data_IF_042472869257
#
_entry.id   IF_042472869257
#
_cell.length_a   1.000
_cell.length_b   1.000
_cell.length_c   1.000
_cell.angle_alpha   90.00
_cell.angle_beta   90.00
_cell.angle_gamma   90.00
#
_symmetry.space_group_name_H-M   'P 1'
#
loop_
_entity.id
_entity.type
_entity.pdbx_description
1 polymer ?
#
# COMPACT_ATOMS: atom_id res chain seq x y z
N UNK A 1 -31.32 -40.79 -6.59
CA UNK A 1 -30.34 -40.72 -7.72
C UNK A 1 -29.41 -39.27 -7.08
N UNK A 2 -28.27 -39.46 -6.43
CA UNK A 2 -27.57 -38.47 -5.80
C UNK A 2 -25.99 -38.39 -6.28
N UNK A 3 -25.95 -36.96 -7.05
CA UNK A 3 -24.63 -36.52 -7.52
C UNK A 3 -23.57 -37.16 -7.06
N UNK A 4 -22.72 -37.67 -7.94
CA UNK A 4 -21.44 -38.36 -7.43
C UNK A 4 -20.54 -37.57 -8.28
N UNK A 5 -20.94 -36.32 -8.44
CA UNK A 5 -19.93 -35.04 -9.08
C UNK A 5 -19.07 -34.22 -8.35
N UNK A 6 -18.33 -34.72 -7.33
CA UNK A 6 -17.70 -33.87 -6.47
C UNK A 6 -16.54 -34.36 -5.29
N UNK A 7 -15.32 -35.25 -5.77
CA UNK A 7 -14.47 -35.93 -5.22
C UNK A 7 -13.58 -36.70 -6.12
N UNK A 8 -13.34 -36.30 -7.25
CA UNK A 8 -12.01 -36.82 -8.24
C UNK A 8 -11.26 -36.06 -9.15
N UNK A 9 -11.68 -34.82 -8.56
CA UNK A 9 -10.78 -33.19 -9.09
C UNK A 9 -10.02 -32.92 -8.23
N UNK A 10 -9.74 -33.15 -7.11
CA UNK A 10 -8.95 -32.80 -5.96
C UNK A 10 -7.45 -33.46 -6.06
N UNK A 11 -7.41 -34.61 -6.61
CA UNK A 11 -6.33 -35.60 -6.35
C UNK A 11 -5.01 -35.69 -7.89
N UNK A 12 -4.85 -34.62 -8.65
CA UNK A 12 -4.19 -35.02 -9.64
C UNK A 12 -3.39 -33.36 -10.05
N UNK A 13 -3.25 -32.61 -8.99
CA UNK A 13 -2.30 -31.52 -9.27
C UNK A 13 -1.23 -31.42 -8.50
N UNK A 14 -0.58 -32.33 -8.55
CA UNK A 14 0.89 -32.58 -8.28
C UNK A 14 1.64 -32.57 -9.17
N UNK A 15 2.78 -32.53 -9.95
CA UNK A 15 3.66 -32.90 -10.96
C UNK A 15 4.19 -31.99 -11.90
N UNK A 16 3.61 -31.18 -12.40
CA UNK A 16 3.77 -29.84 -13.34
C UNK A 16 3.59 -28.57 -12.59
N UNK A 17 5.02 -27.95 -12.37
CA UNK A 17 4.76 -26.48 -11.80
C UNK A 17 4.58 -25.47 -12.63
N UNK A 18 3.34 -25.25 -13.04
CA UNK A 18 3.00 -24.50 -14.31
C UNK A 18 2.26 -23.03 -12.92
N UNK A 19 3.17 -22.34 -12.65
CA UNK A 19 3.00 -20.82 -12.21
C UNK A 19 1.61 -20.16 -12.64
N UNK A 20 0.46 -21.03 -12.13
CA UNK A 20 0.07 -20.33 -12.26
C UNK A 20 -0.85 -18.98 -12.62
N UNK A 21 -1.19 -18.19 -13.89
CA UNK A 21 -1.01 -16.60 -13.65
C UNK A 21 -2.60 -16.37 -13.73
N UNK A 22 -3.27 -15.20 -12.82
CA UNK A 22 -4.40 -14.77 -12.94
C UNK A 22 -5.13 -13.50 -13.82
N UNK A 23 -5.74 -13.99 -14.87
CA UNK A 23 -6.42 -13.66 -15.72
C UNK A 23 -6.90 -11.71 -15.52
N UNK A 24 -7.25 -11.30 -16.47
CA UNK A 24 -7.74 -9.75 -16.43
C UNK A 24 -8.92 -9.61 -15.41
N UNK A 25 -8.92 -8.67 -14.74
CA UNK A 25 -10.11 -8.36 -13.53
C UNK A 25 -9.92 -9.31 -12.24
N UNK A 26 -9.25 -10.33 -12.42
CA UNK A 26 -8.93 -11.19 -11.18
C UNK A 26 -8.23 -10.95 -10.28
N UNK A 27 -8.51 -11.75 -9.22
CA UNK A 27 -8.08 -11.17 -8.15
C UNK A 27 -6.46 -12.02 -7.80
N UNK A 28 -5.75 -11.20 -7.48
CA UNK A 28 -4.14 -11.30 -7.60
C UNK A 28 -3.68 -11.55 -6.26
N UNK A 29 -4.05 -10.80 -5.18
CA UNK A 29 -3.59 -10.65 -3.66
C UNK A 29 -4.85 -10.22 -2.98
N UNK A 30 -4.03 -10.28 -1.48
CA UNK A 30 -5.27 -9.62 -0.21
C UNK A 30 -4.47 -10.88 1.01
N UNK A 31 -4.57 -10.10 1.95
CA UNK A 31 -5.17 -11.06 3.20
C UNK A 31 -5.65 -12.13 3.42
N UNK A 32 -4.85 -13.20 3.56
CA UNK A 32 -5.91 -14.70 3.76
C UNK A 32 -5.84 -15.47 2.17
N UNK A 33 -6.10 -14.43 1.10
CA UNK A 33 -6.42 -15.09 -0.42
C UNK A 33 -4.62 -15.95 -0.81
N UNK A 34 -3.61 -15.05 -0.26
CA UNK A 34 -2.68 -15.58 -0.93
C UNK A 34 -1.76 -14.62 -1.84
N UNK A 35 -0.74 -14.67 -2.48
CA UNK A 35 -0.07 -13.67 -4.04
C UNK A 35 -0.04 -14.29 -4.84
N UNK A 36 -0.61 -13.94 -6.60
CA UNK A 36 -0.95 -14.76 -7.55
C UNK A 36 -0.13 -13.42 -8.96
N UNK A 37 0.41 -14.13 -9.48
CA UNK A 37 1.28 -13.54 -10.85
C UNK A 37 0.10 -12.92 -11.74
N UNK A 38 0.12 -11.84 -12.41
CA UNK A 38 -0.89 -11.70 -13.39
C UNK A 38 -0.34 -12.13 -14.39
N UNK A 39 -1.39 -12.67 -15.73
CA UNK A 39 -0.92 -12.79 -17.04
C UNK A 39 0.23 -11.62 -17.32
N UNK A 40 0.76 -11.43 -18.39
CA UNK A 40 1.30 -10.94 -19.51
C UNK A 40 0.98 -9.85 -20.05
N UNK A 41 1.48 -8.15 -19.11
CA UNK A 41 0.98 -7.29 -19.31
C UNK A 41 -0.26 -6.59 -18.48
N UNK A 42 -0.70 -7.23 -17.21
CA UNK A 42 -0.78 -6.79 -16.65
C UNK A 42 -0.36 -6.63 -15.11
N UNK A 43 -0.79 -5.76 -14.53
CA UNK A 43 -0.39 -5.15 -13.01
C UNK A 43 -1.70 -5.41 -12.28
N UNK A 44 -0.88 -6.30 -10.83
CA UNK A 44 -1.94 -7.03 -9.96
C UNK A 44 -2.34 -4.95 -8.71
N UNK A 45 -3.05 -4.38 -9.05
CA UNK A 45 -3.36 -3.09 -8.16
C UNK A 45 -4.38 -3.23 -6.79
N UNK A 46 -3.53 -2.55 -6.01
CA UNK A 46 -4.53 -2.98 -4.63
C UNK A 46 -5.78 -2.21 -4.66
N UNK A 47 -7.10 -2.59 -4.29
CA UNK A 47 -8.18 -1.95 -3.91
C UNK A 47 -8.04 -1.70 -2.23
N UNK A 48 -8.20 -2.56 -1.67
CA UNK A 48 -8.10 -2.57 0.07
C UNK A 48 -6.87 -3.67 0.51
N UNK A 49 -7.20 -4.60 1.73
CA UNK A 49 -6.44 -5.30 2.90
C UNK A 49 -6.32 -5.96 2.26
N UNK A 50 -7.41 -6.59 1.27
CA UNK A 50 -7.81 -7.94 1.61
C UNK A 50 -8.03 -8.34 0.21
N UNK A 51 -7.95 -7.18 -1.12
CA UNK A 51 -8.53 -7.25 -2.15
C UNK A 51 -7.50 -6.62 -3.15
N UNK A 52 -6.81 -6.98 -4.47
CA UNK A 52 -6.18 -6.74 -5.15
C UNK A 52 -6.58 -7.39 -6.66
N UNK A 53 -6.34 -6.59 -7.34
CA UNK A 53 -6.95 -7.30 -8.96
C UNK A 53 -5.88 -6.88 -10.53
N UNK A 54 -5.86 -8.01 -10.98
CA UNK A 54 -5.36 -7.91 -12.28
C UNK A 54 -5.74 -7.05 -13.11
N UNK A 55 -4.87 -5.89 -13.61
CA UNK A 55 -5.86 -4.46 -14.56
C UNK A 55 -4.36 -4.23 -15.48
N UNK A 56 -4.81 -3.78 -16.64
CA UNK A 56 -3.84 -3.66 -17.72
C UNK A 56 -3.20 -1.97 -17.48
N UNK A 57 -4.12 -1.52 -16.61
CA UNK A 57 -3.95 -0.35 -16.07
C UNK A 57 -4.20 0.20 -14.56
N UNK A 58 -3.96 0.85 -14.12
CA UNK A 58 -4.47 1.09 -12.41
C UNK A 58 -5.94 1.74 -12.56
N UNK A 59 -7.35 2.04 -12.03
CA UNK A 59 -8.19 2.51 -12.47
C UNK A 59 -8.63 3.38 -11.86
N UNK A 60 -8.99 4.21 -12.18
CA UNK A 60 -8.39 5.78 -11.31
C UNK A 60 -9.79 6.50 -10.75
N UNK A 61 -10.93 5.12 -10.44
CA UNK A 61 -12.14 4.96 -9.67
C UNK A 61 -12.14 5.29 -8.59
N UNK A 62 -12.82 6.01 -7.32
CA UNK A 62 -12.06 5.80 -5.68
C UNK A 62 -12.31 4.46 -5.59
N UNK A 63 -11.22 4.00 -4.39
CA UNK A 63 -11.34 3.15 -4.11
C UNK A 63 -10.01 2.49 -4.41
N UNK A 64 -9.21 2.39 -5.71
CA UNK A 64 -8.00 2.15 -5.81
C UNK A 64 -6.55 2.25 -5.87
N UNK A 65 -6.04 1.91 -4.99
CA UNK A 65 -3.98 2.89 -4.59
C UNK A 65 -3.82 2.64 -5.52
N UNK A 66 -3.87 3.49 -6.85
CA UNK A 66 -3.22 3.85 -7.78
C UNK A 66 -2.08 5.13 -7.01
N UNK A 67 -1.95 5.29 -6.49
CA UNK A 67 -1.18 6.75 -6.22
C UNK A 67 0.66 6.50 -5.60
N UNK A 68 0.72 5.20 -5.60
CA UNK A 68 1.61 4.66 -5.26
C UNK A 68 2.97 3.62 -6.72
N UNK A 69 1.89 3.29 -8.05
CA UNK A 69 1.83 3.35 -9.03
C UNK A 69 2.56 4.26 -9.87
N UNK A 70 3.77 4.31 -9.77
CA UNK A 70 4.51 5.70 -10.87
C UNK A 70 4.05 5.46 -11.99
N UNK A 71 3.64 5.59 -12.64
CA UNK A 71 3.22 5.17 -14.35
C UNK A 71 4.14 4.50 -14.59
N UNK A 72 4.22 3.98 -15.60
CA UNK A 72 5.19 2.33 -16.25
C UNK A 72 6.34 3.43 -17.14
N UNK A 73 7.64 3.42 -16.33
CA UNK A 73 8.24 4.03 -16.92
C UNK A 73 8.45 4.18 -18.92
N UNK A 74 8.50 4.97 -19.30
CA UNK A 74 8.43 4.80 -21.14
C UNK A 74 9.61 3.99 -21.51
N UNK A 75 9.87 3.71 -22.38
CA UNK A 75 11.18 2.68 -22.76
C UNK A 75 12.08 3.60 -22.85
N UNK A 76 13.31 3.17 -22.32
CA UNK A 76 14.77 3.71 -22.24
C UNK A 76 14.45 4.13 -21.04
N UNK A 77 13.74 4.37 -20.10
CA UNK A 77 13.83 5.20 -19.10
C UNK A 77 14.52 4.93 -18.01
N UNK A 78 14.88 5.51 -17.01
CA UNK A 78 15.10 4.64 -15.31
C UNK A 78 14.14 3.99 -14.80
N UNK A 79 14.07 2.80 -14.08
CA UNK A 79 13.23 2.06 -13.73
C UNK A 79 13.70 1.41 -12.37
N UNK A 80 15.07 2.14 -11.74
CA UNK A 80 15.25 1.70 -10.49
C UNK A 80 16.42 1.71 -10.07
N UNK A 81 17.11 1.59 -8.70
CA UNK A 81 18.46 2.35 -8.93
C UNK A 81 18.21 2.18 -7.41
N UNK A 82 19.25 2.05 -6.42
CA UNK A 82 19.53 2.63 -5.02
C UNK A 82 19.13 4.17 -4.95
N UNK A 83 18.19 4.80 -4.43
CA UNK A 83 17.94 5.92 -4.00
C UNK A 83 16.68 6.79 -5.11
N UNK A 84 16.69 5.66 -6.00
CA UNK A 84 15.63 5.67 -6.91
C UNK A 84 13.67 5.87 -6.39
N UNK A 85 13.52 7.04 -7.04
CA UNK A 85 11.91 6.99 -6.17
C UNK A 85 10.87 7.08 -7.18
N UNK A 86 11.17 6.80 -8.56
CA UNK A 86 10.39 7.17 -9.82
C UNK A 86 10.33 5.68 -10.00
N UNK A 87 9.16 5.28 -11.51
CA UNK A 87 8.55 4.33 -11.61
C UNK A 87 9.52 2.78 -11.40
N UNK A 88 9.16 2.02 -11.20
CA UNK A 88 10.03 0.36 -11.16
C UNK A 88 9.71 -0.83 -12.37
N UNK A 89 8.20 -0.09 -12.97
CA UNK A 89 7.49 -0.83 -13.87
C UNK A 89 7.85 -0.38 -14.89
N UNK A 90 7.90 -0.96 -16.36
CA UNK A 90 8.12 -0.50 -17.45
C UNK A 90 6.80 -0.85 -18.42
N UNK A 91 6.87 0.10 -19.51
CA UNK A 91 5.97 0.50 -20.36
C UNK A 91 5.74 -1.33 -20.88
N UNK A 92 4.43 -1.64 -21.90
CA UNK A 92 4.15 -2.63 -22.41
C UNK A 92 5.27 -2.73 -23.30
N UNK A 93 5.99 -4.34 -23.52
CA UNK A 93 7.22 -4.51 -24.25
C UNK A 93 8.52 -4.45 -23.87
N UNK A 94 8.89 -3.72 -22.95
CA UNK A 94 10.17 -3.42 -21.76
C UNK A 94 10.32 -4.02 -20.59
N UNK A 95 11.27 -4.54 -20.04
CA UNK A 95 11.87 -4.92 -18.42
C UNK A 95 12.69 -3.91 -18.06
N UNK A 96 12.88 -3.49 -17.09
CA UNK A 96 13.80 -3.08 -16.28
C UNK A 96 15.05 -4.36 -15.83
N UNK A 97 16.06 -3.29 -16.92
CA UNK A 97 17.24 -4.24 -16.33
C UNK A 97 18.07 -3.36 -15.84
N UNK A 98 18.88 -3.87 -14.64
CA UNK A 98 19.68 -3.41 -14.05
C UNK A 98 21.11 -2.69 -14.36
N UNK A 99 21.81 -2.16 -14.43
CA UNK A 99 22.83 -2.08 -14.98
C UNK A 99 23.71 -1.81 -13.58
N UNK A 100 23.52 -1.19 -12.68
CA UNK A 100 24.20 -1.01 -11.57
C UNK A 100 23.34 -0.92 -10.13
N UNK A 101 23.70 -1.03 -9.13
CA UNK A 101 23.06 -0.78 -7.88
C UNK A 101 22.31 0.64 -7.45
N UNK A 102 22.61 1.40 -8.59
CA UNK A 102 22.18 2.93 -8.33
C UNK A 102 21.35 3.08 -9.49
N UNK A 103 21.59 1.97 -10.63
CA UNK A 103 20.56 2.57 -11.99
C UNK A 103 20.02 1.43 -12.41
N UNK A 104 18.88 1.42 -12.91
CA UNK A 104 17.93 0.24 -13.92
C UNK A 104 17.54 1.09 -14.87
N UNK A 105 17.08 0.37 -16.06
CA UNK A 105 16.75 0.94 -17.06
C UNK A 105 15.40 0.16 -17.71
N UNK A 106 14.24 0.48 -18.53
CA UNK A 106 13.53 0.33 -18.82
C UNK A 106 14.36 -0.74 -20.67
N UNK A 107 14.26 -1.36 -21.13
CA UNK A 107 14.49 -1.85 -22.34
C UNK A 107 14.08 -2.76 -22.80
N UNK A 108 13.91 -3.11 -24.03
CA UNK A 108 12.41 -4.15 -24.85
C UNK A 108 13.27 -5.61 -24.27
N UNK A 109 12.11 -6.30 -24.01
CA UNK A 109 12.13 -7.49 -23.01
C UNK A 109 13.34 -8.82 -23.57
N UNK A 110 13.69 -8.29 -24.80
CA UNK A 110 14.47 -9.29 -25.87
C UNK A 110 16.00 -8.37 -26.26
N UNK A 111 16.45 -7.18 -25.29
CA UNK A 111 17.55 -6.30 -25.47
C UNK A 111 18.29 -6.19 -24.35
N UNK A 112 18.97 -7.50 -24.00
CA UNK A 112 19.74 -6.93 -22.62
C UNK A 112 21.11 -6.99 -23.05
N UNK A 113 22.04 -5.43 -22.74
CA UNK A 113 23.36 -5.79 -23.40
C UNK A 113 24.27 -6.31 -22.38
N UNK A 114 25.43 -6.43 -23.25
CA UNK A 114 26.27 -7.18 -21.92
C UNK A 114 27.37 -6.17 -21.25
N UNK A 115 26.61 -7.16 -19.50
CA UNK A 115 27.44 -6.44 -18.68
C UNK A 115 26.11 -6.01 -17.80
N UNK A 116 24.60 -6.11 -18.14
CA UNK A 116 23.18 -6.21 -17.48
C UNK A 116 23.19 -6.70 -16.77
N UNK A 117 22.14 -6.74 -15.63
CA UNK A 117 21.80 -8.19 -15.57
C UNK A 117 20.12 -8.16 -15.51
N UNK A 118 19.68 -9.44 -16.40
CA UNK A 118 19.05 -9.57 -17.54
C UNK A 118 18.06 -10.93 -17.09
N UNK A 119 18.21 -11.50 -16.18
CA UNK A 119 17.69 -12.50 -15.69
C UNK A 119 18.87 -13.58 -14.60
N UNK A 120 18.33 -14.15 -14.11
CA UNK A 120 17.17 -14.87 -13.29
C UNK A 120 16.71 -14.51 -11.48
N UNK A 121 15.98 -14.69 -11.00
CA UNK A 121 16.25 -14.58 -9.57
C UNK A 121 17.07 -16.49 -9.23
N UNK A 122 18.37 -16.22 -8.87
CA UNK A 122 19.23 -17.36 -8.92
C UNK A 122 18.61 -18.29 -7.66
N UNK A 123 18.12 -18.89 -6.70
CA UNK A 123 18.04 -19.88 -5.86
C UNK A 123 19.70 -19.25 -5.14
N UNK A 124 19.40 -18.50 -4.25
CA UNK A 124 20.13 -17.97 -3.25
C UNK A 124 21.00 -19.44 -2.46
N UNK A 125 22.35 -20.00 -3.53
CA UNK A 125 22.90 -20.88 -2.87
C UNK A 125 23.97 -20.10 -2.52
N UNK A 126 23.86 -20.80 -0.98
CA UNK A 126 25.42 -20.14 -0.04
C UNK A 126 25.70 -18.65 0.36
N UNK A 127 25.24 -18.00 0.79
CA UNK A 127 25.53 -16.82 1.74
C UNK A 127 27.03 -17.59 2.66
N UNK A 128 27.98 -16.30 2.54
CA UNK A 128 29.01 -16.64 3.26
C UNK A 128 28.42 -16.95 4.91
N UNK A 129 28.76 -17.86 5.36
CA UNK A 129 28.34 -18.42 6.57
C UNK A 129 28.90 -17.48 8.10
N UNK A 130 28.47 -16.27 7.87
CA UNK A 130 28.57 -15.68 9.35
C UNK A 130 28.05 -16.49 10.90
N UNK A 131 28.71 -16.59 11.53
CA UNK A 131 28.29 -17.51 12.53
C UNK A 131 27.31 -16.32 13.32
N UNK A 132 26.20 -16.52 12.85
CA UNK A 132 24.86 -15.75 14.16
C UNK A 132 25.14 -16.74 15.28
N UNK A 133 25.57 -16.25 16.45
CA UNK A 133 25.02 -15.89 17.76
C UNK A 133 23.88 -16.00 17.39
N UNK A 134 22.70 -16.42 18.19
CA UNK A 134 21.46 -17.18 18.21
C UNK A 134 21.08 -16.11 19.71
N UNK A 135 20.84 -14.95 20.10
CA UNK A 135 19.97 -15.01 21.09
C UNK A 135 19.96 -13.51 22.16
N UNK A 136 19.07 -12.69 21.21
CA UNK A 136 18.27 -11.80 21.96
C UNK A 136 16.63 -11.45 21.63
N UNK A 137 15.68 -12.12 21.84
CA UNK A 137 14.60 -11.63 21.84
C UNK A 137 14.43 -10.36 22.19
N UNK A 138 14.54 -9.12 21.63
CA UNK A 138 13.69 -7.90 21.88
C UNK A 138 12.52 -8.00 21.80
N UNK A 139 11.91 -7.13 22.96
CA UNK A 139 10.33 -7.08 23.28
C UNK A 139 10.60 -5.44 22.82
N UNK A 140 10.32 -5.14 21.73
CA UNK A 140 9.72 -3.62 21.20
C UNK A 140 8.20 -3.24 21.97
N UNK A 141 7.81 -3.10 22.85
CA UNK A 141 7.15 -2.00 23.32
C UNK A 141 7.88 -0.89 22.74
N UNK A 142 7.73 -0.46 21.00
CA UNK A 142 7.81 0.60 20.55
C UNK A 142 7.05 1.85 21.20
N UNK A 143 8.15 2.79 22.14
CA UNK A 143 7.34 4.38 22.64
C UNK A 143 7.12 5.05 21.09
N UNK A 144 5.75 5.15 20.45
CA UNK A 144 5.28 6.37 19.78
C UNK A 144 6.69 7.60 20.03
N UNK A 145 6.90 7.97 18.62
CA UNK A 145 8.16 8.91 18.57
C UNK A 145 7.31 10.35 18.06
N UNK A 146 7.19 11.23 19.47
CA UNK A 146 6.70 12.08 19.77
C UNK A 146 7.47 13.60 18.43
N UNK A 147 6.92 13.58 17.62
CA UNK A 147 7.85 14.69 16.81
C UNK A 147 7.25 16.11 16.99
N UNK A 148 8.02 17.23 17.18
CA UNK A 148 7.99 18.76 17.57
C UNK A 148 6.81 19.10 16.85
N UNK A 149 6.21 20.36 16.98
CA UNK A 149 5.53 21.12 16.35
C UNK A 149 5.71 21.64 14.75
N UNK A 150 5.21 22.10 13.37
CA UNK A 150 6.00 22.41 12.73
C UNK A 150 6.89 21.26 11.52
N UNK A 151 6.57 19.64 12.99
CA UNK A 151 7.84 19.10 12.06
C UNK A 151 7.17 17.83 11.03
N UNK A 152 7.56 17.08 10.20
CA UNK A 152 6.71 16.10 9.20
C UNK A 152 6.08 15.15 9.93
N UNK A 153 4.97 14.83 9.56
CA UNK A 153 4.47 13.28 10.29
C UNK A 153 4.26 12.20 9.59
N UNK A 154 4.40 12.57 8.51
CA UNK A 154 4.22 11.47 7.65
C UNK A 154 5.35 10.99 7.04
N UNK A 155 5.29 9.29 6.80
CA UNK A 155 6.75 8.49 6.68
C UNK A 155 8.00 7.52 7.70
N UNK A 156 7.30 8.51 8.85
CA UNK A 156 7.67 8.49 10.27
C UNK A 156 7.29 6.96 10.89
N UNK A 157 7.30 5.80 10.63
CA UNK A 157 6.49 4.64 11.46
C UNK A 157 6.66 5.53 13.19
N UNK A 158 4.94 5.04 13.07
CA UNK A 158 4.69 5.57 14.60
C UNK A 158 4.83 7.12 15.59
N UNK A 159 5.27 7.97 14.38
CA UNK A 159 5.42 9.16 14.57
C UNK A 159 3.80 10.04 15.17
N UNK A 160 3.64 10.54 16.31
CA UNK A 160 2.81 11.25 16.92
C UNK A 160 2.85 12.71 17.21
N UNK A 161 2.55 13.54 16.58
CA UNK A 161 2.23 15.51 17.11
C UNK A 161 2.78 15.43 18.81
N UNK A 162 3.57 16.39 19.04
CA UNK A 162 3.24 16.57 20.33
C UNK A 162 2.21 17.37 20.58
N UNK A 163 1.64 17.26 22.00
CA UNK A 163 0.45 17.96 23.11
C UNK A 163 0.30 19.07 22.09
N UNK A 164 -1.00 18.91 22.06
CA UNK A 164 -1.75 20.48 21.22
C UNK A 164 -1.78 20.78 19.53
N UNK A 165 -0.97 19.43 19.17
CA UNK A 165 -0.75 19.33 17.57
C UNK A 165 -1.33 18.14 16.79
N UNK A 166 -2.25 18.29 15.55
CA UNK A 166 -1.83 17.05 14.85
C UNK A 166 -1.50 17.50 13.60
N UNK A 167 -1.40 15.82 12.57
CA UNK A 167 -0.75 16.01 11.43
C UNK A 167 -1.79 16.20 10.34
N UNK A 168 -2.02 17.33 9.87
CA UNK A 168 -2.64 18.09 9.03
C UNK A 168 -1.82 17.65 7.76
N UNK A 169 -2.50 17.04 6.28
CA UNK A 169 -2.19 17.11 5.37
C UNK A 169 -2.19 18.25 4.45
N UNK A 170 -0.97 18.50 4.17
CA UNK A 170 -0.83 19.57 2.94
C UNK A 170 -1.20 19.27 1.74
N UNK A 171 -0.27 17.83 1.71
CA UNK A 171 -0.46 17.45 0.25
C UNK A 171 -0.69 16.04 0.33
N UNK A 172 -0.34 15.10 -0.54
CA UNK A 172 -0.06 13.78 -0.87
C UNK A 172 1.40 13.28 -0.22
N UNK A 173 2.57 14.02 -0.24
CA UNK A 173 3.82 13.74 0.43
C UNK A 173 4.60 14.91 1.45
N UNK A 174 3.45 15.49 2.27
CA UNK A 174 3.93 16.11 2.95
C UNK A 174 2.61 16.70 3.96
N UNK A 175 2.31 15.84 5.01
CA UNK A 175 2.14 16.04 6.49
C UNK A 175 2.94 16.93 7.35
N UNK A 176 2.36 17.76 7.92
CA UNK A 176 3.14 18.61 9.46
C UNK A 176 2.23 18.82 10.28
N UNK A 177 3.00 18.56 11.60
CA UNK A 177 2.26 19.00 13.04
C UNK A 177 2.14 20.28 12.83
N UNK A 178 0.46 20.37 13.11
CA UNK A 178 0.40 21.88 13.65
C UNK A 178 -0.79 21.95 14.34
N UNK A 179 -0.74 23.19 15.29
CA UNK A 179 -2.21 23.18 15.61
C UNK A 179 -3.79 23.60 15.38
N UNK A 180 -3.96 24.26 13.81
CA UNK A 180 -4.43 23.96 13.35
C UNK A 180 -4.31 24.12 11.86
N UNK A 181 -4.87 23.84 10.51
CA UNK A 181 -5.18 22.95 9.12
C UNK A 181 -4.88 24.46 8.48
N UNK A 182 -3.65 25.10 8.04
CA UNK A 182 -3.69 25.89 7.06
C UNK A 182 -4.72 26.05 5.69
N UNK A 183 -5.05 27.11 5.10
CA UNK A 183 -6.34 27.92 4.24
C UNK A 183 -5.55 27.47 2.88
N UNK A 184 -4.78 26.88 3.00
CA UNK A 184 -4.29 26.62 1.30
C UNK A 184 -3.82 24.98 1.51
N UNK A 185 -3.93 24.17 2.32
CA UNK A 185 -3.90 22.80 2.41
C UNK A 185 -5.01 22.07 2.46
N UNK A 186 -4.34 20.32 2.36
CA UNK A 186 -5.38 19.71 1.54
C UNK A 186 -6.45 19.04 2.57
N UNK A 187 -6.00 19.46 3.93
CA UNK A 187 -6.77 19.17 5.30
C UNK A 187 -8.04 20.15 5.55
N UNK A 188 -8.25 21.07 4.22
CA UNK A 188 -9.55 22.33 4.29
C UNK A 188 -10.59 21.21 3.30
N UNK A 189 -9.80 20.54 2.63
CA UNK A 189 -11.48 18.93 2.06
C UNK A 189 -11.73 18.04 2.28
N UNK A 190 -10.69 17.78 2.80
CA UNK A 190 -10.34 16.69 3.64
C UNK A 190 -11.40 16.55 4.80
N UNK A 191 -12.50 14.96 4.78
CA UNK A 191 -13.99 15.16 5.41
C UNK A 191 -13.67 13.44 5.57
N UNK A 192 -14.39 13.14 6.89
CA UNK A 192 -14.35 11.54 7.59
C UNK A 192 -15.81 11.47 6.56
N UNK A 193 -15.73 10.28 6.08
CA UNK A 193 -17.10 9.80 5.28
C UNK A 193 -18.26 9.24 6.93
N UNK A 194 -18.93 8.84 6.03
CA UNK A 194 -20.09 8.10 7.00
C UNK A 194 -19.50 6.54 7.84
N UNK A 195 -19.41 6.54 8.75
CA UNK A 195 -18.92 5.23 9.68
C UNK A 195 -17.83 5.53 9.85
N UNK A 196 -17.18 6.42 9.01
CA UNK A 196 -15.68 6.42 10.00
C UNK A 196 -15.47 7.45 11.33
N UNK A 197 -14.29 6.72 11.77
CA UNK A 197 -14.18 7.65 13.23
C UNK A 197 -13.28 9.12 12.84
N UNK A 198 -14.37 10.29 13.69
CA UNK A 198 -13.88 11.74 13.53
C UNK A 198 -13.36 12.34 14.36
N UNK A 199 -13.05 11.26 15.78
CA UNK A 199 -12.97 12.18 17.00
C UNK A 199 -12.59 11.19 18.40
N UNK A 200 -12.31 11.69 19.30
CA UNK A 200 -12.20 10.89 20.67
C UNK A 200 -10.41 11.06 21.12
N UNK A 201 -10.64 11.02 22.63
CA UNK A 201 -9.30 11.28 22.91
C UNK A 201 -8.37 10.26 22.43
N UNK A 202 -7.25 10.95 21.85
CA UNK A 202 -5.88 10.26 21.29
C UNK A 202 -6.21 10.22 20.32
N UNK A 203 -7.26 10.94 19.35
CA UNK A 203 -7.35 10.46 18.08
C UNK A 203 -6.84 11.42 17.62
N UNK A 204 -6.16 11.46 16.54
CA UNK A 204 -5.23 12.16 15.84
C UNK A 204 -5.29 12.62 14.30
N UNK A 205 -6.59 11.72 13.61
CA UNK A 205 -7.14 12.06 12.50
C UNK A 205 -7.86 13.11 11.94
N UNK A 206 -8.46 12.85 10.72
CA UNK A 206 -9.54 14.10 10.72
C UNK A 206 -10.30 14.00 11.19
N UNK A 207 -11.26 15.32 11.65
CA UNK A 207 -12.34 15.86 13.16
C UNK A 207 -13.51 16.28 11.87
N UNK A 208 -13.00 16.37 10.27
CA UNK A 208 -14.68 17.34 10.06
C UNK A 208 -15.38 16.19 9.41
N UNK A 209 -16.49 16.30 9.46
CA UNK A 209 -16.92 15.19 8.68
C UNK A 209 -17.70 15.75 7.33
N UNK A 210 -17.90 14.71 6.78
CA UNK A 210 -18.65 15.16 4.70
C UNK A 210 -19.92 15.80 5.30
N UNK A 211 -20.27 17.01 4.02
CA UNK A 211 -21.64 17.59 3.74
C UNK A 211 -22.76 16.64 4.08
N UNK A 212 -23.37 16.74 5.10
CA UNK A 212 -24.67 16.61 5.30
C UNK A 212 -24.06 15.74 6.58
N UNK A 213 -23.16 15.50 7.37
CA UNK A 213 -22.51 14.34 8.60
C UNK A 213 -22.47 15.32 9.36
N UNK A 214 -22.64 15.22 10.73
CA UNK A 214 -22.03 15.14 11.88
C UNK A 214 -21.79 13.83 12.74
N UNK A 215 -20.31 14.30 13.45
CA UNK A 215 -19.47 13.87 14.43
C UNK A 215 -20.30 13.70 15.61
N UNK A 216 -20.92 12.41 15.86
CA UNK A 216 -21.09 11.64 17.07
C UNK A 216 -20.26 11.44 18.04
N UNK A 217 -20.12 11.74 19.48
CA UNK A 217 -19.37 10.87 19.93
C UNK A 217 -20.33 9.56 21.21
N UNK A 218 -19.00 8.53 20.75
CA UNK A 218 -20.00 7.24 20.97
C UNK A 218 -19.16 7.06 22.40
N UNK A 219 -17.96 7.54 23.15
CA UNK A 219 -17.37 7.64 24.33
C UNK A 219 -16.10 8.60 23.81
N UNK A 220 -15.03 8.45 25.53
CA UNK A 220 -13.94 9.49 25.47
C UNK A 220 -13.80 8.83 24.71
N UNK A 221 -13.02 7.88 24.12
CA UNK A 221 -11.86 7.70 22.42
C UNK A 221 -12.29 7.48 21.53
N UNK A 222 -13.54 7.53 20.75
CA UNK A 222 -14.26 7.15 19.37
C UNK A 222 -15.77 8.24 19.51
N UNK A 223 -15.31 8.98 18.39
CA UNK A 223 -16.63 9.86 17.60
C UNK A 223 -16.76 9.43 16.30
N UNK A 224 -17.91 9.36 15.57
CA UNK A 224 -17.79 8.71 13.97
C UNK A 224 -18.72 9.66 13.55
N UNK A 225 -18.59 9.66 11.96
CA UNK A 225 -19.31 10.59 11.18
C UNK A 225 -20.56 9.70 10.76
N UNK A 226 -21.69 10.26 11.01
CA UNK A 226 -22.84 9.65 10.63
C UNK A 226 -23.70 10.75 10.32
N UNK A 227 -25.24 10.48 9.48
CA UNK A 227 -26.12 11.66 8.66
C UNK A 227 -26.84 11.58 10.00
N UNK A 228 -26.83 10.92 11.15
CA UNK A 228 -28.66 11.03 11.86
C UNK A 228 -27.79 10.37 13.26
N UNK A 229 -28.53 10.96 14.76
CA UNK A 229 -27.73 9.59 15.72
C UNK A 229 -28.09 8.39 15.42
N UNK A 230 -26.59 7.47 15.72
CA UNK A 230 -26.46 6.01 15.00
C UNK A 230 -27.17 4.85 16.33
N UNK A 231 -27.37 5.66 17.98
CA UNK A 231 -28.15 4.82 18.86
C UNK A 231 -28.05 5.78 20.01
N UNK A 232 -28.77 4.83 21.14
CA UNK A 232 -29.18 5.70 22.74
C UNK A 232 -27.37 5.87 23.29
N UNK A 233 -26.38 4.71 22.70
CA UNK A 233 -25.30 4.99 22.89
C UNK A 233 -24.38 6.16 22.99
N UNK A 234 -24.68 6.88 22.04
CA UNK A 234 -23.71 8.00 21.56
C UNK A 234 -24.37 9.18 21.70
N UNK A 235 -23.68 10.03 22.07
CA UNK A 235 -23.69 11.40 22.45
C UNK A 235 -24.45 12.44 20.81
N UNK A 236 -25.96 12.74 21.13
CA UNK A 236 -26.62 13.60 19.97
C UNK A 236 -27.31 14.76 20.71
#
# INVERSE_FOLDING_TARGET
MTSTLSTKLILLAAIIGVAYSVGIYEQCAGEGYGTFPCDAGLGCFRRNKWYSSCQPSCPRNVGWECEFAAAPAAGWNQCGGDGWVGSTVCEFGYACYARSVYYSQCRPINDCPAGWACGVYVPVTAAPTVPVVSTVVVPTTVRPVVVPAYSQCNGIAGAICAAGTACFRNSALYSECRPTCPPTWACQTDVVVAGDQCGGEGYFGLTRCAQGLRCYARSKWYSQCAASCPGADWAC
#
